data_IF_461829055413
#
_entry.id   IF_461829055413
#
_cell.length_a   1.000
_cell.length_b   1.000
_cell.length_c   1.000
_cell.angle_alpha   90.00
_cell.angle_beta   90.00
_cell.angle_gamma   90.00
#
_symmetry.space_group_name_H-M   'P 1'
#
loop_
_entity.id
_entity.type
_entity.pdbx_description
1 polymer ?
#
# COMPACT_ATOMS: atom_id res chain seq x y z
N UNK A 1 -71.59 -16.79 -46.86
CA UNK A 1 -70.17 -16.37 -46.70
C UNK A 1 -69.67 -17.32 -45.35
N UNK A 2 -69.27 -18.04 -45.19
CA UNK A 2 -68.42 -18.81 -44.12
C UNK A 2 -66.55 -18.24 -44.32
N UNK A 3 -66.22 -17.44 -43.40
CA UNK A 3 -65.19 -17.37 -43.28
C UNK A 3 -64.16 -17.61 -41.93
N UNK A 4 -63.29 -18.15 -41.89
CA UNK A 4 -62.48 -18.81 -40.68
C UNK A 4 -61.94 -18.51 -39.68
N UNK A 5 -62.45 -18.39 -38.56
CA UNK A 5 -61.40 -18.40 -37.22
C UNK A 5 -60.89 -19.00 -36.87
N UNK A 6 -60.20 -19.83 -37.67
CA UNK A 6 -58.72 -20.90 -37.12
C UNK A 6 -57.43 -20.99 -36.84
N UNK A 7 -57.24 -19.74 -37.41
CA UNK A 7 -55.59 -19.68 -38.07
C UNK A 7 -54.89 -18.73 -36.84
N UNK A 8 -56.00 -18.42 -36.27
CA UNK A 8 -55.20 -16.72 -35.05
C UNK A 8 -54.40 -17.22 -33.66
N UNK A 9 -55.32 -18.87 -33.21
CA UNK A 9 -54.60 -19.36 -31.94
C UNK A 9 -53.19 -20.09 -32.31
N UNK A 10 -53.08 -20.49 -33.74
CA UNK A 10 -51.93 -21.28 -33.57
C UNK A 10 -50.16 -20.16 -33.52
N UNK A 11 -50.31 -19.18 -34.50
CA UNK A 11 -49.31 -18.72 -35.44
C UNK A 11 -48.99 -18.08 -33.08
N UNK A 12 -49.53 -17.24 -32.10
CA UNK A 12 -49.56 -16.71 -30.88
C UNK A 12 -48.62 -17.64 -30.42
N UNK A 13 -48.80 -19.01 -30.03
CA UNK A 13 -48.71 -19.98 -29.58
C UNK A 13 -47.01 -20.43 -30.17
N UNK A 14 -46.77 -20.71 -30.87
CA UNK A 14 -45.22 -20.57 -31.71
C UNK A 14 -44.20 -19.47 -31.44
N UNK A 15 -44.98 -18.25 -31.29
CA UNK A 15 -44.21 -17.35 -31.27
C UNK A 15 -43.54 -16.73 -29.76
N UNK A 16 -44.80 -17.24 -28.68
CA UNK A 16 -44.16 -17.54 -27.33
C UNK A 16 -42.88 -18.64 -27.21
N UNK A 17 -43.17 -19.66 -28.15
CA UNK A 17 -41.98 -20.39 -27.41
C UNK A 17 -40.98 -20.08 -28.53
N UNK A 18 -40.60 -19.31 -29.29
CA UNK A 18 -39.33 -19.30 -30.21
C UNK A 18 -39.01 -17.69 -29.64
N UNK A 19 -39.49 -16.93 -28.63
CA UNK A 19 -39.37 -16.00 -27.52
C UNK A 19 -38.92 -16.94 -26.81
N UNK A 20 -39.22 -17.95 -25.61
CA UNK A 20 -38.65 -18.73 -24.18
C UNK A 20 -37.40 -19.32 -25.48
N UNK A 21 -37.09 -19.92 -26.11
CA UNK A 21 -35.95 -20.16 -26.69
C UNK A 21 -34.90 -19.25 -26.80
N UNK A 22 -34.78 -18.19 -27.46
CA UNK A 22 -34.28 -17.05 -27.36
C UNK A 22 -33.86 -16.33 -26.31
N UNK A 23 -34.49 -16.56 -25.25
CA UNK A 23 -34.33 -16.30 -23.47
C UNK A 23 -33.96 -16.80 -22.99
N UNK A 24 -33.72 -18.34 -23.24
CA UNK A 24 -32.89 -19.77 -22.58
C UNK A 24 -32.15 -19.42 -23.59
N UNK A 25 -31.53 -19.36 -24.76
CA UNK A 25 -29.79 -19.13 -25.17
C UNK A 25 -29.15 -18.05 -24.93
N UNK A 26 -29.90 -17.16 -24.46
CA UNK A 26 -29.41 -15.64 -23.68
C UNK A 26 -28.90 -15.95 -22.75
N UNK A 27 -29.25 -16.88 -21.54
CA UNK A 27 -28.80 -17.28 -20.70
C UNK A 27 -27.90 -18.06 -20.00
N UNK A 28 -27.07 -18.77 -21.46
CA UNK A 28 -26.25 -19.67 -21.82
C UNK A 28 -24.87 -18.42 -21.82
N UNK A 29 -24.88 -17.26 -21.70
CA UNK A 29 -24.22 -16.81 -22.35
C UNK A 29 -23.28 -15.68 -20.99
N UNK A 30 -24.11 -15.95 -20.21
CA UNK A 30 -23.70 -15.14 -18.93
C UNK A 30 -22.71 -15.48 -17.20
N UNK A 31 -22.26 -17.19 -17.96
CA UNK A 31 -21.05 -17.36 -16.96
C UNK A 31 -19.99 -16.54 -17.08
N UNK A 32 -19.83 -15.89 -15.78
CA UNK A 32 -18.86 -15.51 -15.51
C UNK A 32 -17.82 -16.72 -14.94
N UNK A 33 -16.53 -16.77 -15.21
CA UNK A 33 -15.64 -17.92 -15.37
C UNK A 33 -15.25 -16.96 -13.53
N UNK A 34 -15.53 -18.15 -12.43
CA UNK A 34 -15.33 -17.98 -11.58
C UNK A 34 -13.49 -18.27 -11.29
N UNK A 35 -12.83 -17.55 -11.49
CA UNK A 35 -11.43 -17.40 -11.23
C UNK A 35 -11.32 -17.95 -9.12
N UNK A 36 -10.95 -19.39 -9.25
CA UNK A 36 -10.49 -19.83 -7.86
C UNK A 36 -9.12 -19.02 -7.56
N UNK A 37 -8.58 -17.97 -6.90
CA UNK A 37 -7.12 -17.46 -6.82
C UNK A 37 -6.80 -18.33 -5.57
N UNK A 38 -5.69 -19.03 -5.57
CA UNK A 38 -5.06 -19.51 -4.76
C UNK A 38 -3.45 -18.73 -4.94
N UNK A 39 -2.96 -18.83 -3.12
CA UNK A 39 -1.37 -18.34 -2.90
C UNK A 39 -0.83 -19.58 -2.61
N UNK A 40 0.60 -19.68 -3.11
CA UNK A 40 1.77 -20.37 -2.40
C UNK A 40 2.27 -19.49 -1.25
N UNK A 41 2.98 -19.98 -0.48
CA UNK A 41 3.13 -19.34 1.08
C UNK A 41 4.41 -20.71 1.46
N UNK A 42 5.69 -20.99 1.64
CA UNK A 42 6.92 -21.14 2.23
C UNK A 42 6.60 -20.79 4.02
N UNK A 43 6.80 -21.55 4.99
CA UNK A 43 7.70 -21.35 5.96
C UNK A 43 8.30 -22.34 6.69
N UNK A 44 9.35 -21.83 7.44
CA UNK A 44 10.42 -22.56 8.25
C UNK A 44 10.33 -22.20 9.41
N UNK A 45 10.39 -23.50 10.42
CA UNK A 45 10.05 -23.40 11.79
C UNK A 45 11.88 -24.50 12.02
N UNK A 46 12.45 -23.71 13.50
CA UNK A 46 13.69 -24.74 14.18
C UNK A 46 12.74 -25.72 14.50
N UNK A 47 13.01 -27.16 14.95
CA UNK A 47 13.20 -28.15 15.88
C UNK A 47 13.71 -28.01 16.97
N UNK A 48 13.21 -27.55 18.20
CA UNK A 48 13.38 -27.52 19.32
C UNK A 48 13.05 -28.80 20.08
N UNK A 49 13.68 -29.19 21.05
CA UNK A 49 13.73 -30.38 22.08
C UNK A 49 12.96 -31.95 21.34
N UNK A 50 13.49 -31.82 19.89
CA UNK A 50 12.88 -32.62 19.22
C UNK A 50 11.83 -33.15 18.68
N UNK A 51 10.87 -31.77 18.94
CA UNK A 51 9.36 -30.99 18.92
C UNK A 51 8.53 -30.95 17.18
N UNK A 52 9.22 -32.07 16.43
CA UNK A 52 8.89 -31.86 15.35
C UNK A 52 7.53 -31.52 14.78
N UNK A 53 6.29 -32.09 16.04
CA UNK A 53 4.84 -31.47 15.09
C UNK A 53 4.34 -29.98 16.03
N UNK A 54 5.62 -29.61 16.61
CA UNK A 54 5.06 -28.08 16.92
C UNK A 54 6.07 -27.52 16.00
N UNK A 55 6.98 -27.77 15.40
CA UNK A 55 8.10 -26.87 14.28
C UNK A 55 6.99 -27.04 13.11
N UNK A 56 6.71 -27.95 13.06
CA UNK A 56 5.68 -27.72 11.45
C UNK A 56 4.29 -27.09 11.49
N UNK A 57 3.97 -27.06 12.71
CA UNK A 57 2.50 -26.32 12.85
C UNK A 57 3.03 -24.84 13.13
N UNK A 58 4.63 -24.33 13.54
CA UNK A 58 5.21 -23.28 13.42
C UNK A 58 5.29 -22.94 12.42
N UNK A 59 6.08 -23.63 11.65
CA UNK A 59 6.13 -23.48 10.06
C UNK A 59 5.06 -23.30 8.91
N UNK A 60 4.07 -24.17 9.26
CA UNK A 60 2.32 -23.93 8.60
C UNK A 60 1.60 -22.54 9.14
N UNK A 61 2.10 -21.88 10.29
CA UNK A 61 1.57 -20.81 10.46
C UNK A 61 2.33 -19.36 9.89
N UNK A 62 3.81 -19.44 9.89
CA UNK A 62 4.61 -18.99 9.66
C UNK A 62 3.98 -18.31 7.80
N UNK A 63 4.07 -19.80 7.34
CA UNK A 63 3.50 -19.55 5.26
C UNK A 63 2.18 -18.74 5.16
N UNK A 64 1.26 -19.49 6.52
CA UNK A 64 -0.10 -18.18 6.25
C UNK A 64 -0.20 -17.13 6.79
N UNK A 65 0.72 -17.37 7.84
CA UNK A 65 1.08 -15.22 8.04
C UNK A 65 1.56 -14.05 6.76
N UNK A 66 2.53 -14.97 6.14
CA UNK A 66 3.25 -14.82 4.99
C UNK A 66 2.08 -14.56 4.07
N UNK A 67 1.43 -15.10 3.60
CA UNK A 67 0.57 -15.67 2.69
C UNK A 67 -0.78 -14.00 2.82
N UNK A 68 -0.76 -13.92 4.39
CA UNK A 68 -2.00 -12.89 4.38
C UNK A 68 -1.44 -11.65 4.81
N UNK A 69 -0.14 -11.09 4.76
CA UNK A 69 0.49 -10.00 5.15
C UNK A 69 0.52 -9.47 3.26
N UNK A 70 0.80 -10.67 2.48
CA UNK A 70 0.68 -10.59 1.27
C UNK A 70 -0.18 -10.10 0.69
N UNK A 71 -1.60 -11.05 1.20
CA UNK A 71 -3.22 -10.44 0.57
C UNK A 71 -3.58 -9.43 1.41
N UNK A 72 -3.27 -8.60 2.70
CA UNK A 72 -3.30 -7.30 3.21
C UNK A 72 -4.55 -7.76 4.04
N UNK A 73 -4.85 -9.01 4.51
CA UNK A 73 -5.50 -9.60 5.16
C UNK A 73 -5.83 -8.05 6.60
N UNK A 74 -7.43 -8.44 7.28
CA UNK A 74 -7.76 -8.09 8.60
C UNK A 74 -7.47 -8.43 9.95
N UNK A 75 -6.90 -7.98 11.07
CA UNK A 75 -7.41 -8.95 11.88
C UNK A 75 -8.00 -8.61 13.11
N UNK A 76 -8.69 -9.91 13.72
CA UNK A 76 -9.86 -9.21 14.60
C UNK A 76 -9.73 -10.22 16.14
N UNK A 77 -10.48 -9.63 16.97
CA UNK A 77 -10.51 -10.49 18.02
C UNK A 77 -11.99 -10.36 18.73
N UNK A 78 -12.56 -11.82 19.28
CA UNK A 78 -14.17 -11.46 19.87
C UNK A 78 -13.44 -11.92 21.34
N UNK A 79 -14.15 -11.48 22.53
CA UNK A 79 -14.18 -11.83 23.89
C UNK A 79 -15.75 -12.43 24.34
N UNK A 80 -15.40 -13.69 24.57
CA UNK A 80 -16.76 -14.28 25.39
C UNK A 80 -16.38 -14.41 27.10
N UNK A 81 -17.68 -13.97 27.70
CA UNK A 81 -17.43 -13.61 29.04
C UNK A 81 -17.74 -14.86 29.15
N UNK A 82 -18.19 -16.19 30.38
CA UNK A 82 -18.98 -16.76 31.16
C UNK A 82 -19.02 -16.72 32.55
N UNK A 83 -19.88 -16.09 33.33
CA UNK A 83 -19.97 -15.85 34.80
C UNK A 83 -18.60 -15.29 35.37
N UNK A 84 -18.17 -14.46 35.05
CA UNK A 84 -16.94 -13.57 35.37
C UNK A 84 -15.52 -14.34 35.55
N UNK A 85 -15.41 -15.23 35.05
CA UNK A 85 -13.94 -15.88 34.85
C UNK A 85 -13.93 -15.90 33.69
N UNK A 86 -12.53 -15.48 33.05
CA UNK A 86 -12.17 -15.60 31.52
C UNK A 86 -11.89 -17.48 31.33
N UNK A 87 -13.10 -18.18 30.45
CA UNK A 87 -12.76 -19.40 30.30
C UNK A 87 -12.77 -19.23 28.87
N UNK A 88 -11.14 -19.93 28.89
CA UNK A 88 -10.10 -20.39 27.55
C UNK A 88 -10.38 -19.08 26.30
N UNK A 89 -8.77 -18.93 25.77
CA UNK A 89 -8.71 -18.37 25.11
C UNK A 89 -7.75 -18.42 23.91
N UNK A 90 -8.52 -18.73 23.05
CA UNK A 90 -8.58 -19.18 21.95
C UNK A 90 -7.54 -18.38 20.94
N UNK A 91 -6.20 -17.67 20.80
CA UNK A 91 -6.06 -16.87 19.20
C UNK A 91 -6.56 -17.95 18.33
N UNK A 92 -8.07 -17.46 17.53
CA UNK A 92 -7.74 -17.64 16.33
C UNK A 92 -7.94 -16.49 15.10
N UNK A 93 -7.18 -16.08 14.47
CA UNK A 93 -6.93 -15.78 12.94
C UNK A 93 -8.84 -16.02 12.96
N UNK A 94 -9.61 -14.67 12.81
CA UNK A 94 -10.67 -14.70 12.96
C UNK A 94 -11.51 -14.98 11.58
N UNK A 95 -12.38 -16.17 11.79
CA UNK A 95 -12.83 -17.05 10.81
C UNK A 95 -13.74 -16.20 10.17
N UNK A 96 -13.57 -15.21 9.43
CA UNK A 96 -14.74 -15.10 8.03
C UNK A 96 -13.41 -15.88 7.00
N UNK A 97 -12.30 -16.53 7.47
CA UNK A 97 -11.53 -16.96 6.56
C UNK A 97 -12.26 -18.41 7.17
N UNK A 98 -13.57 -18.78 7.22
CA UNK A 98 -14.35 -20.07 7.77
C UNK A 98 -14.02 -20.90 6.60
N UNK A 99 -13.59 -20.51 5.37
CA UNK A 99 -13.36 -21.94 4.59
C UNK A 99 -11.50 -21.48 3.19
N UNK A 100 -10.88 -21.00 4.17
CA UNK A 100 -9.45 -21.26 3.53
C UNK A 100 -9.07 -22.59 3.67
N UNK A 101 -8.94 -23.48 2.68
CA UNK A 101 -8.43 -24.21 2.66
C UNK A 101 -6.85 -24.73 2.57
N UNK A 102 -6.03 -24.77 3.13
CA UNK A 102 -4.55 -24.74 3.30
C UNK A 102 -4.15 -26.36 3.43
N UNK A 103 -3.19 -26.54 2.19
CA UNK A 103 -3.36 -27.84 1.49
C UNK A 103 -1.78 -27.93 1.69
N UNK A 104 -1.10 -29.13 2.30
CA UNK A 104 0.42 -28.80 2.55
C UNK A 104 0.94 -29.31 1.08
N UNK A 105 1.90 -29.14 0.43
CA UNK A 105 2.53 -29.18 -0.96
C UNK A 105 3.92 -30.16 -0.35
N UNK A 106 4.73 -29.69 0.19
CA UNK A 106 5.99 -30.45 0.62
C UNK A 106 6.08 -30.22 2.03
N UNK A 107 7.08 -30.99 2.29
CA UNK A 107 7.49 -30.56 3.62
C UNK A 107 9.55 -31.16 3.59
N UNK A 108 10.33 -30.65 4.45
CA UNK A 108 11.62 -30.46 3.82
C UNK A 108 12.57 -30.56 5.13
N UNK A 109 12.95 -31.50 6.12
CA UNK A 109 13.76 -31.60 7.00
C UNK A 109 14.81 -31.57 7.31
N UNK A 110 15.93 -30.22 7.28
CA UNK A 110 17.32 -30.06 7.33
C UNK A 110 17.69 -29.47 8.07
N UNK A 111 18.93 -29.59 8.36
CA UNK A 111 19.58 -28.74 9.20
C UNK A 111 19.36 -28.53 10.67
N UNK A 112 17.94 -29.36 11.52
CA UNK A 112 17.60 -29.37 12.13
C UNK A 112 16.28 -28.32 12.12
N UNK A 113 15.81 -27.43 10.91
CA UNK A 113 14.46 -26.84 10.34
C UNK A 113 14.03 -27.86 9.62
N UNK A 114 12.45 -27.24 9.98
CA UNK A 114 11.40 -27.75 9.03
C UNK A 114 10.74 -26.97 8.37
N UNK A 115 11.23 -26.92 6.69
CA UNK A 115 10.62 -25.98 5.86
C UNK A 115 9.23 -26.55 5.07
N UNK A 116 8.20 -25.73 5.20
CA UNK A 116 6.66 -26.31 4.94
C UNK A 116 6.81 -25.72 3.74
N UNK A 117 5.98 -25.88 2.03
CA UNK A 117 5.51 -25.14 1.09
C UNK A 117 3.82 -25.32 1.63
N UNK A 118 2.94 -24.77 1.48
CA UNK A 118 1.37 -24.77 1.61
C UNK A 118 0.46 -24.33 0.45
N UNK A 119 -0.45 -24.10 -0.30
CA UNK A 119 -1.10 -23.89 -0.73
C UNK A 119 -2.55 -23.47 -0.11
N UNK A 120 -3.04 -21.82 -0.03
CA UNK A 120 -4.24 -21.43 0.65
C UNK A 120 -4.76 -21.08 -0.70
N UNK A 121 -6.23 -21.57 -0.37
CA UNK A 121 -7.65 -21.16 -1.45
C UNK A 121 -8.37 -20.05 -0.80
N UNK A 122 -7.92 -18.60 -1.43
CA UNK A 122 -8.40 -17.90 -0.70
C UNK A 122 -9.78 -17.30 -1.61
N UNK A 123 -10.75 -17.21 -1.03
CA UNK A 123 -12.32 -16.99 -0.91
C UNK A 123 -12.19 -15.16 -1.01
N UNK A 124 -12.53 -14.56 -2.15
CA UNK A 124 -12.39 -13.34 -2.67
C UNK A 124 -13.86 -12.78 -2.71
N UNK A 125 -14.53 -11.72 -2.75
CA UNK A 125 -14.13 -10.33 -2.62
C UNK A 125 -13.56 -9.81 -1.11
N UNK A 126 -12.80 -9.32 -1.13
CA UNK A 126 -11.68 -8.08 -0.10
C UNK A 126 -12.52 -6.90 -0.34
N UNK A 127 -13.59 -6.87 -1.46
CA UNK A 127 -14.24 -5.72 -1.73
C UNK A 127 -15.36 -4.70 -0.61
N UNK A 128 -15.47 -5.76 0.25
CA UNK A 128 -16.55 -4.99 1.13
C UNK A 128 -15.97 -4.93 2.84
N UNK A 129 -15.72 -3.53 2.75
CA UNK A 129 -15.26 -2.99 4.40
C UNK A 129 -14.22 -2.63 4.63
N UNK A 130 -12.84 -2.30 3.26
CA UNK A 130 -12.55 -0.86 4.03
C UNK A 130 -13.39 0.34 4.99
N UNK A 131 -13.85 -0.26 5.93
CA UNK A 131 -13.96 1.03 6.39
C UNK A 131 -13.38 2.24 6.06
N UNK A 132 -13.85 3.39 6.29
CA UNK A 132 -13.22 4.67 6.45
C UNK A 132 -12.91 4.91 7.52
N UNK A 133 -11.74 4.52 7.71
CA UNK A 133 -11.06 4.74 8.81
C UNK A 133 -10.24 5.99 9.11
N UNK A 134 -10.28 6.75 9.64
CA UNK A 134 -10.69 7.94 9.81
C UNK A 134 -8.91 8.60 10.06
N UNK A 135 -7.46 7.30 9.61
CA UNK A 135 -6.43 7.10 10.21
C UNK A 135 -5.94 7.71 9.03
N UNK A 136 -4.62 8.50 8.87
CA UNK A 136 -3.54 8.75 7.97
C UNK A 136 -2.02 7.90 8.30
N UNK A 137 -1.82 7.54 7.21
CA UNK A 137 -0.34 7.44 6.76
C UNK A 137 0.53 8.28 6.85
N UNK A 138 1.05 8.88 7.27
CA UNK A 138 2.75 9.63 6.94
C UNK A 138 3.83 9.00 5.71
N UNK A 139 3.68 10.13 5.24
CA UNK A 139 4.90 9.60 3.51
C UNK A 139 5.86 10.73 3.81
N UNK A 140 7.00 10.16 3.98
CA UNK A 140 7.93 10.84 3.42
C UNK A 140 8.26 10.80 1.86
N UNK A 141 8.51 12.06 1.53
CA UNK A 141 8.80 12.57 -0.02
C UNK A 141 9.79 13.71 -0.09
N UNK A 142 10.93 12.84 -0.13
CA UNK A 142 12.70 13.63 -0.57
C UNK A 142 12.08 14.16 -1.60
N UNK A 143 13.71 14.92 -1.85
CA UNK A 143 13.64 15.40 -3.25
C UNK A 143 13.95 14.99 -4.79
N UNK A 144 12.86 15.17 -5.52
CA UNK A 144 13.00 14.13 -6.91
C UNK A 144 14.10 14.10 -7.38
N UNK A 145 14.11 12.83 -7.97
CA UNK A 145 15.56 12.64 -9.21
C UNK A 145 15.04 12.80 -10.36
N UNK A 146 15.59 13.46 -11.58
CA UNK A 146 15.50 13.23 -13.23
C UNK A 146 17.25 12.70 -13.44
N UNK A 147 16.19 11.88 -14.29
CA UNK A 147 17.46 10.92 -15.31
C UNK A 147 17.99 11.68 -15.87
N UNK A 148 17.92 12.56 -16.81
CA UNK A 148 18.74 13.81 -17.58
C UNK A 148 18.48 15.34 -17.06
N UNK A 149 19.42 15.60 -16.40
CA UNK A 149 19.61 16.85 -15.98
C UNK A 149 19.83 17.84 -17.26
N UNK A 150 20.04 18.01 -18.74
CA UNK A 150 20.09 18.31 -19.42
C UNK A 150 19.11 18.93 -19.68
N UNK A 151 17.66 18.12 -19.62
CA UNK A 151 16.46 18.92 -19.56
C UNK A 151 16.08 19.84 -19.10
N UNK A 152 16.67 19.99 -17.75
CA UNK A 152 16.49 21.41 -16.97
C UNK A 152 16.75 22.43 -17.92
N UNK A 153 18.09 22.85 -18.67
CA UNK A 153 18.68 24.12 -19.26
C UNK A 153 17.43 24.18 -19.97
N UNK A 154 16.47 24.19 -20.77
CA UNK A 154 15.58 24.85 -21.24
C UNK A 154 14.21 25.22 -20.38
N UNK A 155 14.61 26.59 -20.08
CA UNK A 155 13.86 27.42 -19.18
C UNK A 155 14.43 27.76 -17.49
N UNK A 156 15.98 27.29 -17.86
CA UNK A 156 16.61 27.50 -16.56
C UNK A 156 16.08 26.86 -15.24
N UNK A 157 15.45 25.96 -15.22
CA UNK A 157 15.02 24.90 -14.08
C UNK A 157 15.60 24.39 -13.20
N UNK A 158 16.42 24.95 -12.60
CA UNK A 158 17.52 24.15 -11.90
C UNK A 158 16.91 24.04 -10.24
N UNK A 159 15.82 24.61 -9.78
CA UNK A 159 15.58 23.99 -8.57
C UNK A 159 14.46 23.15 -9.19
N UNK A 160 13.78 22.60 -10.07
CA UNK A 160 12.55 21.86 -10.06
C UNK A 160 12.31 20.81 -9.66
N UNK A 161 13.26 20.15 -9.55
CA UNK A 161 13.23 18.58 -8.75
C UNK A 161 12.84 19.47 -6.95
N UNK A 162 13.14 19.80 -6.41
CA UNK A 162 12.65 20.72 -5.23
C UNK A 162 11.25 20.84 -5.11
N UNK A 163 11.20 21.61 -6.19
CA UNK A 163 9.96 22.18 -6.63
C UNK A 163 8.38 21.52 -6.82
N UNK A 164 9.39 20.15 -7.49
CA UNK A 164 8.32 19.38 -7.90
C UNK A 164 7.61 18.13 -6.55
N UNK A 165 8.48 18.02 -5.90
CA UNK A 165 8.47 17.14 -4.61
C UNK A 165 7.67 18.20 -3.52
N UNK A 166 7.80 19.83 -3.33
CA UNK A 166 7.40 20.66 -2.67
C UNK A 166 5.75 21.00 -2.76
N UNK A 167 5.67 20.68 -4.44
CA UNK A 167 3.71 20.43 -4.31
C UNK A 167 3.45 19.25 -4.09
N UNK A 168 4.28 18.16 -4.95
CA UNK A 168 3.68 16.86 -4.06
C UNK A 168 3.29 16.27 -3.25
N UNK A 169 4.03 17.02 -2.34
CA UNK A 169 3.02 16.88 -1.09
C UNK A 169 2.64 18.13 -0.47
N UNK A 170 2.10 19.42 -1.09
CA UNK A 170 0.67 19.86 -1.06
C UNK A 170 0.08 19.41 -1.23
N UNK A 171 -0.07 18.91 -2.48
CA UNK A 171 -1.45 18.13 -3.04
C UNK A 171 -2.10 16.87 -2.37
N UNK A 172 -0.37 16.29 -1.60
CA UNK A 172 -1.51 14.86 -0.90
C UNK A 172 -1.59 15.55 0.35
N UNK A 173 -0.99 16.89 1.30
CA UNK A 173 -1.32 17.35 2.39
C UNK A 173 -2.99 17.80 2.02
N UNK A 174 -3.90 18.36 1.04
CA UNK A 174 -4.59 19.73 0.97
C UNK A 174 -5.48 18.16 0.90
N UNK A 175 -5.44 17.38 -0.25
CA UNK A 175 -6.30 16.29 -1.34
C UNK A 175 -6.40 14.51 -0.62
N UNK A 176 -5.17 14.46 0.34
CA UNK A 176 -5.07 12.78 0.46
C UNK A 176 -6.62 13.14 1.88
N UNK A 177 -6.88 11.65 1.80
CA UNK A 177 -7.81 11.36 2.88
C UNK A 177 -7.19 10.32 3.65
N UNK A 178 -6.14 9.65 3.03
CA UNK A 178 -5.46 8.10 3.59
C UNK A 178 -4.28 8.42 4.52
N UNK A 179 -3.74 10.11 3.94
CA UNK A 179 -2.24 9.95 4.11
C UNK A 179 -2.01 11.53 4.58
N UNK A 180 -0.75 12.08 5.08
CA UNK A 180 -0.12 12.83 4.99
C UNK A 180 1.45 12.56 4.61
N UNK A 181 2.42 14.11 4.49
CA UNK A 181 3.22 14.16 4.02
C UNK A 181 4.59 14.70 5.81
N UNK A 182 5.72 13.67 5.29
CA UNK A 182 6.89 14.72 5.97
C UNK A 182 7.74 14.93 4.67
N UNK A 183 8.21 16.11 4.52
CA UNK A 183 8.78 16.73 3.31
C UNK A 183 10.29 17.03 3.50
N UNK A 184 11.10 16.36 2.85
CA UNK A 184 12.53 16.57 2.79
C UNK A 184 13.14 16.60 1.45
N UNK A 185 12.42 17.46 0.54
CA UNK A 185 12.49 18.06 -0.72
C UNK A 185 13.92 18.98 -1.13
N UNK A 186 15.16 19.13 0.05
CA UNK A 186 16.07 19.19 -0.04
C UNK A 186 17.23 18.17 -0.08
N UNK A 187 16.58 16.60 0.28
CA UNK A 187 17.53 15.76 0.52
C UNK A 187 17.26 15.16 -0.55
N UNK A 188 18.12 14.35 -1.27
CA UNK A 188 18.49 13.18 -2.24
C UNK A 188 18.55 11.57 -1.05
N UNK A 189 17.66 11.63 -1.35
CA UNK A 189 17.96 9.52 -1.00
C UNK A 189 18.77 9.00 -1.96
N UNK A 190 20.01 8.43 -1.68
CA UNK A 190 20.93 7.58 -2.57
C UNK A 190 20.77 6.51 -2.32
N UNK A 191 19.20 6.24 -3.13
CA UNK A 191 19.16 5.01 -3.54
C UNK A 191 19.84 4.35 -4.46
N UNK A 192 19.96 3.08 -4.79
CA UNK A 192 20.12 2.77 -6.52
C UNK A 192 19.62 2.53 -7.21
N UNK A 193 18.65 3.68 -8.29
CA UNK A 193 17.97 3.43 -8.85
C UNK A 193 17.85 2.52 -9.74
N UNK A 194 18.66 1.74 -10.28
CA UNK A 194 18.96 0.81 -10.74
C UNK A 194 17.92 -0.93 -9.83
N UNK A 195 18.30 -0.47 -9.27
CA UNK A 195 17.84 -1.86 -8.11
C UNK A 195 16.28 -1.59 -7.69
N UNK A 196 15.68 -0.38 -7.78
CA UNK A 196 14.38 0.24 -7.22
C UNK A 196 13.54 -0.90 -8.50
N UNK A 197 14.17 -1.15 -9.64
CA UNK A 197 13.01 -1.93 -10.43
C UNK A 197 13.00 -3.34 -10.33
N UNK A 198 14.11 -3.67 -9.75
CA UNK A 198 14.75 -4.98 -10.06
C UNK A 198 13.67 -5.67 -9.05
N UNK A 199 12.65 -6.54 -9.39
CA UNK A 199 11.94 -7.79 -8.45
C UNK A 199 12.75 -7.97 -7.11
N UNK A 200 11.93 -7.83 -5.83
CA UNK A 200 12.54 -8.21 -4.47
C UNK A 200 13.16 -7.54 -3.78
N UNK A 201 14.00 -6.18 -4.89
CA UNK A 201 14.48 -5.25 -4.38
C UNK A 201 13.43 -4.39 -3.20
N UNK A 202 14.35 -4.25 -1.98
CA UNK A 202 13.65 -3.42 -0.98
C UNK A 202 14.73 -2.20 -0.49
N UNK A 203 13.95 -0.93 -0.08
CA UNK A 203 14.31 0.19 0.59
C UNK A 203 14.93 -0.38 2.57
N UNK A 204 16.20 0.19 2.54
CA UNK A 204 16.60 -0.35 3.39
C UNK A 204 15.19 0.12 5.18
N UNK A 205 15.52 -0.68 5.61
CA UNK A 205 14.25 -0.51 6.87
C UNK A 205 14.50 0.85 7.89
N UNK A 206 16.11 1.44 8.11
CA UNK A 206 16.42 3.12 8.44
C UNK A 206 15.89 3.72 8.05
N UNK A 207 15.67 3.64 6.67
CA UNK A 207 14.48 4.88 6.36
C UNK A 207 13.80 5.63 6.67
N UNK A 208 13.07 4.24 7.11
CA UNK A 208 11.48 4.67 7.82
C UNK A 208 11.56 5.31 9.31
N UNK A 209 12.93 4.90 9.98
CA UNK A 209 13.00 4.99 11.56
C UNK A 209 13.49 6.00 11.53
N UNK A 210 14.45 6.67 10.85
CA UNK A 210 14.62 8.25 10.82
C UNK A 210 13.57 9.20 10.51
N UNK A 211 12.52 8.44 9.86
CA UNK A 211 11.80 10.07 9.14
C UNK A 211 10.13 9.89 9.82
N UNK A 212 9.88 8.80 10.83
CA UNK A 212 9.18 8.31 11.80
C UNK A 212 8.01 8.08 10.74
N UNK A 213 8.55 8.02 9.43
CA UNK A 213 7.37 7.51 8.06
C UNK A 213 6.69 6.04 8.06
N UNK A 214 5.45 6.40 7.68
CA UNK A 214 5.03 4.80 7.39
C UNK A 214 4.99 4.68 6.14
N UNK A 215 5.11 4.97 5.48
CA UNK A 215 5.65 4.98 3.58
C UNK A 215 7.03 5.84 3.34
N UNK A 216 7.57 5.46 2.43
CA UNK A 216 8.63 6.58 1.41
C UNK A 216 7.47 6.41 0.09
N UNK A 217 8.07 7.57 -0.54
CA UNK A 217 7.29 7.98 -1.52
C UNK A 217 8.62 8.25 -2.55
N UNK A 218 9.41 8.13 -3.29
CA UNK A 218 9.99 8.54 -4.55
C UNK A 218 9.63 8.50 -6.10
N UNK A 219 9.57 10.19 -5.76
CA UNK A 219 9.40 10.63 -7.14
C UNK A 219 10.37 10.78 -8.03
N UNK A 220 10.37 10.95 -9.66
CA UNK A 220 11.33 10.85 -10.28
C UNK A 220 10.70 11.16 -11.75
N UNK A 221 11.50 12.00 -12.16
CA UNK A 221 11.16 12.96 -13.59
C UNK A 221 12.16 12.07 -14.34
N UNK A 222 11.26 11.34 -15.10
CA UNK A 222 11.55 10.60 -16.37
C UNK A 222 12.34 11.49 -17.57
N UNK A 223 11.36 12.38 -17.78
CA UNK A 223 11.29 12.97 -19.17
C UNK A 223 10.65 14.66 -19.05
N UNK A 224 11.52 15.40 -19.53
CA UNK A 224 11.21 17.05 -19.68
C UNK A 224 11.28 18.01 -20.58
N UNK A 225 11.67 16.43 -21.55
CA UNK A 225 12.19 17.98 -22.93
C UNK A 225 11.18 18.35 -23.66
N UNK A 226 11.59 19.46 -24.32
CA UNK A 226 10.80 20.24 -25.21
C UNK A 226 10.89 19.01 -26.47
N UNK A 227 9.27 19.28 -27.46
CA UNK A 227 9.46 18.70 -28.47
C UNK A 227 10.14 19.36 -29.26
N UNK A 228 10.74 19.41 -30.62
CA UNK A 228 11.21 19.89 -31.37
C UNK A 228 10.28 21.48 -31.99
N UNK A 229 10.41 22.54 -31.99
CA UNK A 229 9.82 23.89 -32.35
C UNK A 229 9.49 23.76 -34.05
N UNK A 230 8.71 23.46 -34.58
CA UNK A 230 8.76 23.72 -35.80
C UNK A 230 8.72 24.85 -36.21
N UNK A 231 9.25 25.94 -37.19
CA UNK A 231 8.72 27.31 -37.53
C UNK A 231 8.07 26.98 -38.98
N UNK A 232 7.29 27.35 -38.60
CA UNK A 232 6.35 27.92 -39.70
C UNK A 232 7.01 29.18 -40.57
N UNK A 233 6.97 28.93 -41.84
CA UNK A 233 7.84 29.76 -42.47
C UNK A 233 8.77 31.24 -41.94
N UNK A 234 9.19 30.42 -41.20
CA UNK A 234 10.17 31.66 -39.99
C UNK A 234 9.67 33.17 -39.54
N UNK A 235 8.46 32.83 -39.73
CA UNK A 235 7.85 34.29 -39.57
C UNK A 235 6.90 33.96 -37.84
N UNK A 236 6.36 32.91 -37.46
CA UNK A 236 5.74 32.69 -35.80
C UNK A 236 6.43 31.57 -35.57
N UNK A 237 7.02 31.59 -34.29
CA UNK A 237 7.48 30.60 -33.78
C UNK A 237 6.12 30.26 -32.36
N UNK A 238 5.64 29.31 -32.53
CA UNK A 238 4.52 28.43 -31.88
C UNK A 238 5.54 27.93 -30.48
N UNK A 239 4.39 28.05 -29.71
CA UNK A 239 5.08 27.73 -28.45
C UNK A 239 5.40 26.07 -28.17
N UNK A 240 6.30 25.48 -28.06
CA UNK A 240 6.67 24.53 -28.10
C UNK A 240 5.87 23.24 -27.00
N UNK A 241 5.69 22.44 -27.49
CA UNK A 241 5.07 21.01 -26.69
C UNK A 241 6.14 20.63 -25.69
N UNK A 242 5.97 20.74 -24.50
CA UNK A 242 6.70 19.98 -23.55
C UNK A 242 6.04 18.99 -22.91
N UNK A 243 7.14 17.57 -23.08
CA UNK A 243 6.24 16.39 -22.23
C UNK A 243 6.54 16.62 -20.51
N UNK A 244 5.70 15.88 -19.82
CA UNK A 244 6.23 15.46 -18.41
C UNK A 244 5.87 13.84 -18.06
N UNK A 245 7.32 12.60 -18.03
CA UNK A 245 7.39 11.71 -17.08
C UNK A 245 7.66 11.52 -16.35
N UNK A 246 6.29 11.21 -15.68
CA UNK A 246 7.10 11.20 -14.07
C UNK A 246 6.51 10.01 -13.68
N UNK A 247 7.43 10.07 -12.86
CA UNK A 247 7.09 7.68 -11.72
C UNK A 247 7.17 8.21 -10.46
N UNK A 248 6.08 7.58 -9.56
CA UNK A 248 6.07 7.36 -8.50
C UNK A 248 6.79 6.07 -8.03
N UNK A 249 6.92 6.10 -6.91
CA UNK A 249 7.00 4.29 -6.52
C UNK A 249 7.20 4.62 -5.06
N UNK A 250 5.80 4.25 -3.98
CA UNK A 250 5.77 4.11 -2.72
C UNK A 250 6.37 2.51 -2.48
N UNK A 251 7.08 3.05 -1.22
CA UNK A 251 7.77 1.60 0.03
C UNK A 251 7.11 1.43 1.29
N UNK A 252 7.07 0.90 1.65
CA UNK A 252 6.37 0.75 3.15
C UNK A 252 7.87 0.68 4.04
N UNK A 253 7.70 1.48 5.12
CA UNK A 253 8.74 1.53 5.30
C UNK A 253 9.61 0.62 6.33
N UNK A 254 8.61 -0.33 7.04
CA UNK A 254 9.02 -1.08 7.92
C UNK A 254 9.51 -2.11 7.01
N UNK A 255 9.00 -3.01 5.83
CA UNK A 255 9.50 -3.95 5.14
C UNK A 255 10.11 -3.60 3.90
N UNK A 256 10.32 -2.69 3.54
CA UNK A 256 11.50 -1.90 2.31
C UNK A 256 10.11 -2.40 1.02
N UNK A 257 9.59 -2.80 1.09
CA UNK A 257 8.99 -3.33 0.01
C UNK A 257 8.01 -2.60 -1.02
N UNK A 258 8.35 -2.33 -2.23
CA UNK A 258 7.69 -1.65 -3.28
C UNK A 258 6.11 -1.80 -3.33
N UNK A 259 5.16 -1.35 -2.65
CA UNK A 259 4.12 -1.62 -2.44
C UNK A 259 2.73 -1.25 -3.79
N UNK A 260 3.85 0.00 -4.40
CA UNK A 260 2.70 0.57 -5.49
C UNK A 260 3.83 1.77 -5.85
N UNK A 261 3.91 1.37 -7.51
CA UNK A 261 4.64 2.19 -8.62
C UNK A 261 3.89 2.36 -9.63
N UNK A 262 3.49 3.74 -10.20
CA UNK A 262 2.94 4.04 -11.68
C UNK A 262 3.61 5.03 -12.32
N UNK A 263 3.43 5.34 -13.45
CA UNK A 263 4.50 6.15 -14.48
C UNK A 263 3.37 6.99 -14.90
N UNK A 264 3.21 8.35 -15.08
CA UNK A 264 2.41 9.23 -15.44
C UNK A 264 3.04 9.69 -16.60
N UNK A 265 2.49 10.49 -17.85
CA UNK A 265 2.59 11.02 -19.38
C UNK A 265 2.03 11.81 -19.53
N UNK A 266 2.28 13.11 -19.69
CA UNK A 266 1.40 13.97 -20.20
C UNK A 266 2.44 15.01 -21.04
N UNK A 267 1.55 16.11 -21.72
CA UNK A 267 2.40 16.82 -22.75
C UNK A 267 1.35 18.37 -22.53
N UNK A 268 1.99 19.27 -22.55
CA UNK A 268 1.23 20.32 -22.86
C UNK A 268 2.11 21.91 -23.36
N UNK A 269 1.80 22.85 -24.07
CA UNK A 269 2.59 24.03 -24.04
C UNK A 269 3.12 24.67 -23.10
N UNK A 270 4.38 24.96 -23.37
CA UNK A 270 5.39 25.77 -22.51
C UNK A 270 5.18 27.58 -23.50
N UNK A 271 4.45 28.00 -22.36
CA UNK A 271 4.68 29.47 -22.66
C UNK A 271 5.49 30.29 -22.51
N UNK A 272 6.78 30.05 -22.02
CA UNK A 272 8.15 30.69 -21.83
C UNK A 272 8.45 30.90 -23.21
N UNK A 273 9.11 32.05 -23.41
CA UNK A 273 10.02 32.13 -24.35
C UNK A 273 11.12 31.39 -24.29
N UNK A 274 11.83 31.42 -25.57
CA UNK A 274 13.02 30.45 -25.45
C UNK A 274 14.18 30.90 -24.72
N UNK A 275 14.84 32.14 -24.75
CA UNK A 275 15.70 32.36 -23.59
C UNK A 275 15.32 33.00 -22.14
N UNK A 276 14.29 33.00 -22.05
CA UNK A 276 13.39 33.13 -20.73
C UNK A 276 14.02 32.18 -19.55
N UNK A 277 14.65 32.45 -18.66
CA UNK A 277 14.99 32.01 -17.14
C UNK A 277 13.59 31.99 -16.07
N UNK A 278 13.15 30.59 -16.08
CA UNK A 278 11.58 30.35 -15.14
C UNK A 278 11.76 29.93 -14.26
N UNK A 279 11.49 30.67 -13.30
CA UNK A 279 11.22 30.36 -11.77
C UNK A 279 10.46 29.65 -11.04
N UNK A 280 10.81 28.12 -11.18
CA UNK A 280 10.15 27.05 -11.41
C UNK A 280 8.79 27.12 -9.73
N UNK A 281 9.74 27.68 -8.79
CA UNK A 281 8.54 28.37 -7.52
C UNK A 281 7.90 29.53 -7.73
N UNK A 282 7.31 30.31 -8.87
CA UNK A 282 6.69 31.18 -8.87
C UNK A 282 5.48 30.82 -9.07
N UNK A 283 4.83 31.35 -8.92
CA UNK A 283 2.84 31.43 -9.26
C UNK A 283 2.86 31.76 -10.68
N UNK A 284 3.36 32.15 -11.40
CA UNK A 284 3.75 32.27 -13.07
C UNK A 284 4.06 31.11 -13.90
N UNK A 285 4.53 30.10 -13.14
CA UNK A 285 5.47 28.96 -13.29
C UNK A 285 4.08 27.89 -13.24
N UNK A 286 3.15 27.91 -12.01
CA UNK A 286 2.71 26.82 -11.90
C UNK A 286 1.04 27.17 -12.16
N UNK A 287 0.52 28.69 -12.72
CA UNK A 287 -0.86 29.02 -13.72
C UNK A 287 0.22 28.71 -14.48
N UNK A 288 1.00 28.67 -15.80
CA UNK A 288 1.14 28.51 -17.12
C UNK A 288 -0.11 27.05 -17.15
N UNK A 289 -0.20 26.58 -18.61
CA UNK A 289 -0.63 25.32 -19.14
C UNK A 289 0.33 24.46 -18.68
N UNK A 290 1.93 24.28 -19.08
CA UNK A 290 2.60 23.35 -18.39
C UNK A 290 2.57 22.88 -17.03
N UNK A 291 2.32 24.16 -15.61
CA UNK A 291 1.99 24.17 -14.21
C UNK A 291 0.79 23.74 -14.12
N UNK A 292 -0.21 24.04 -15.01
CA UNK A 292 -1.72 23.24 -14.88
C UNK A 292 -1.54 21.65 -14.97
N UNK A 293 -1.24 21.59 -16.36
CA UNK A 293 -0.91 19.97 -16.43
C UNK A 293 0.07 19.44 -15.47
N UNK A 294 0.93 19.71 -14.98
CA UNK A 294 1.50 19.23 -13.98
C UNK A 294 0.79 18.67 -12.76
N UNK A 295 -0.23 19.99 -12.36
CA UNK A 295 -0.84 19.55 -11.15
C UNK A 295 -2.30 19.05 -11.43
N UNK A 296 -1.98 18.89 -12.47
CA UNK A 296 -3.72 17.87 -12.75
C UNK A 296 -2.68 16.54 -12.53
N UNK A 297 -1.70 15.82 -13.15
CA UNK A 297 -0.70 14.66 -12.81
C UNK A 297 -0.83 14.42 -11.13
N UNK A 298 -0.09 15.61 -10.67
CA UNK A 298 -0.19 15.27 -8.98
C UNK A 298 -0.82 14.85 -8.65
N UNK A 299 -2.17 15.60 -8.52
CA UNK A 299 -3.52 15.26 -7.95
C UNK A 299 -4.26 13.88 -8.56
N UNK A 300 -4.22 13.56 -10.00
CA UNK A 300 -4.38 12.08 -10.04
C UNK A 300 -3.58 10.93 -9.09
N UNK A 301 -2.57 11.29 -8.84
CA UNK A 301 -1.00 10.77 -8.10
C UNK A 301 -1.77 10.31 -6.75
N UNK A 302 -1.97 11.90 -6.32
CA UNK A 302 -3.00 11.51 -4.59
C UNK A 302 -3.33 10.88 -4.45
N UNK A 303 -5.10 10.28 -5.31
CA UNK A 303 -5.81 9.84 -5.39
C UNK A 303 -5.56 8.46 -5.30
N UNK A 304 -4.15 7.98 -6.34
CA UNK A 304 -3.97 6.95 -6.83
C UNK A 304 -3.21 6.36 -5.31
N UNK A 305 -2.87 6.93 -4.39
CA UNK A 305 -1.90 6.66 -3.31
C UNK A 305 -2.89 6.97 -2.43
N UNK A 306 -3.96 7.66 -2.51
CA UNK A 306 -5.23 7.56 -1.45
C UNK A 306 -5.93 5.92 -1.59
N UNK A 307 -6.15 5.66 -2.78
CA UNK A 307 -6.79 3.85 -3.33
C UNK A 307 -6.07 3.29 -2.79
N UNK A 308 -5.01 2.82 -2.79
CA UNK A 308 -3.57 2.24 -2.78
C UNK A 308 -3.62 1.72 -0.90
N UNK A 309 -3.94 3.03 -0.25
CA UNK A 309 -3.60 3.55 1.56
C UNK A 309 -5.04 2.99 1.91
N UNK A 310 -6.14 3.27 1.29
CA UNK A 310 -7.54 3.45 2.53
C UNK A 310 -7.46 2.00 2.97
N UNK A 311 -7.34 0.61 2.01
CA UNK A 311 -7.35 -0.48 2.65
C UNK A 311 -6.66 -1.22 3.91
N UNK A 312 -5.04 -0.41 3.69
CA UNK A 312 -4.30 -0.65 4.54
C UNK A 312 -4.29 -0.66 5.99
N UNK A 313 -3.90 -1.20 6.98
CA UNK A 313 -3.91 -1.15 8.30
C UNK A 313 -2.76 0.31 8.77
N UNK A 314 -3.17 1.02 9.67
CA UNK A 314 -2.27 1.70 10.21
C UNK A 314 -1.04 1.03 10.87
N UNK A 315 0.23 0.79 10.34
CA UNK A 315 1.35 0.18 11.67
C UNK A 315 2.25 1.33 11.98
N UNK A 316 2.23 1.36 13.34
CA UNK A 316 3.09 2.30 14.07
C UNK A 316 4.24 1.50 14.45
N UNK A 317 5.38 2.01 15.36
CA UNK A 317 6.11 1.47 16.05
C UNK A 317 6.34 2.01 17.46
N UNK A 318 7.21 0.82 18.42
CA UNK A 318 7.77 1.31 19.41
C UNK A 318 9.32 2.40 19.21
N UNK A 319 8.93 4.03 19.45
CA UNK A 319 10.70 4.52 19.40
C UNK A 319 10.86 4.66 20.28
N UNK A 320 10.33 4.43 21.88
CA UNK A 320 11.00 4.79 23.04
C UNK A 320 10.36 3.86 24.04
N UNK A 321 10.93 3.43 25.02
CA UNK A 321 10.14 2.77 26.21
C UNK A 321 11.37 3.43 27.67
N UNK A 322 10.05 3.32 28.24
CA UNK A 322 10.74 3.64 29.73
C UNK A 322 9.85 3.04 30.50
N UNK A 323 10.10 1.72 31.39
CA UNK A 323 9.51 0.91 32.55
C UNK A 323 8.09 0.36 31.98
N UNK A 324 6.77 0.86 32.21
CA UNK A 324 5.68 0.53 31.70
C UNK A 324 5.12 1.13 30.71
N UNK A 325 6.01 2.13 30.33
CA UNK A 325 5.50 3.20 28.95
C UNK A 325 6.19 2.85 27.29
N UNK A 326 5.53 3.23 26.14
CA UNK A 326 6.51 3.53 25.16
C UNK A 326 5.62 4.88 24.45
N UNK A 327 6.72 5.08 23.67
CA UNK A 327 6.64 6.06 22.78
C UNK A 327 6.11 5.35 21.28
N UNK A 328 5.54 5.69 20.70
CA UNK A 328 4.92 5.53 19.31
C UNK A 328 5.11 6.16 18.19
N UNK A 329 5.52 6.11 17.34
CA UNK A 329 5.97 7.22 15.99
C UNK A 329 4.61 7.02 15.24
N UNK A 330 3.23 7.74 16.46
CA UNK A 330 1.46 7.68 15.77
C UNK A 330 1.00 8.70 16.90
N UNK A 331 0.63 9.75 15.73
CA UNK A 331 0.03 11.32 16.84
C UNK A 331 -1.27 11.09 16.19
N UNK A 332 -1.59 12.76 16.37
CA UNK A 332 -2.90 13.58 16.00
C UNK A 332 -3.36 13.09 14.38
N UNK A 333 -2.18 13.37 13.74
CA UNK A 333 -2.16 13.30 12.59
C UNK A 333 -2.47 11.84 11.80
N UNK A 334 -2.30 11.22 12.61
CA UNK A 334 -2.10 9.97 12.05
C UNK A 334 -3.68 9.36 12.75
N UNK A 335 -4.48 10.12 13.35
CA UNK A 335 -6.00 9.88 14.26
C UNK A 335 -5.72 9.17 15.50
N UNK A 336 -4.80 9.11 16.20
CA UNK A 336 -4.61 8.35 17.54
C UNK A 336 -4.91 9.18 18.60
N UNK A 337 -5.82 9.04 19.01
CA UNK A 337 -6.18 9.88 20.71
C UNK A 337 -6.13 8.84 21.69
N UNK A 338 -6.09 9.82 22.65
CA UNK A 338 -6.14 9.53 23.97
C UNK A 338 -7.41 8.62 24.67
N UNK A 339 -6.89 7.21 25.00
CA UNK A 339 -7.85 5.82 25.07
C UNK A 339 -8.01 5.41 24.64
N UNK A 340 -7.57 5.59 23.05
CA UNK A 340 -7.77 4.29 21.84
C UNK A 340 -6.52 2.93 22.79
N UNK A 341 -7.13 1.85 22.38
CA UNK A 341 -6.17 0.58 22.50
C UNK A 341 -5.95 0.45 20.85
N UNK A 342 -4.46 -0.21 21.37
CA UNK A 342 -3.60 -0.45 20.13
C UNK A 342 -3.21 -1.87 20.54
N UNK A 343 -3.03 -2.91 19.56
CA UNK A 343 -3.15 -4.44 19.74
C UNK A 343 -0.99 -4.15 19.57
N UNK A 344 -0.18 -4.66 20.30
CA UNK A 344 1.16 -4.75 20.07
C UNK A 344 1.39 -5.89 18.97
N UNK A 345 2.23 -5.99 18.16
CA UNK A 345 2.79 -7.22 17.52
C UNK A 345 4.36 -6.59 17.42
N UNK A 346 4.89 -8.32 18.35
CA UNK A 346 6.63 -8.52 17.99
C UNK A 346 7.07 -7.91 17.12
N UNK A 347 8.23 -7.45 16.35
CA UNK A 347 8.87 -7.33 15.01
C UNK A 347 10.27 -8.23 15.44
N UNK A 348 9.96 -9.13 14.61
CA UNK A 348 11.34 -10.02 14.76
C UNK A 348 12.69 -9.89 13.06
N UNK A 349 13.62 -9.84 13.15
CA UNK A 349 13.93 -9.96 12.16
C UNK A 349 14.79 -11.17 12.16
N UNK A 350 14.30 -11.74 10.69
CA UNK A 350 14.74 -13.06 10.20
C UNK A 350 15.70 -13.47 8.75
N UNK A 351 16.89 -13.90 9.08
CA UNK A 351 18.08 -13.84 7.58
C UNK A 351 17.30 -14.13 6.61
N UNK A 352 17.43 -13.71 5.35
CA UNK A 352 16.82 -14.02 4.18
C UNK A 352 17.88 -15.24 3.56
N UNK A 353 17.47 -15.63 2.41
CA UNK A 353 18.92 -16.60 1.32
C UNK A 353 19.46 -15.87 0.56
N UNK A 354 19.78 -13.94 1.06
CA UNK A 354 20.96 -13.35 0.68
C UNK A 354 21.55 -12.41 1.98
N UNK A 355 21.21 -12.94 3.05
CA UNK A 355 21.54 -12.75 4.45
C UNK A 355 21.11 -11.81 4.95
N UNK A 356 20.20 -10.78 4.50
CA UNK A 356 19.38 -9.52 4.56
C UNK A 356 18.44 -10.08 5.61
N UNK A 357 18.17 -9.55 6.46
CA UNK A 357 17.29 -9.03 8.01
C UNK A 357 16.20 -8.44 7.53
N UNK A 358 14.92 -9.60 7.54
CA UNK A 358 13.74 -9.24 6.92
C UNK A 358 12.96 -9.19 8.49
N UNK A 359 12.07 -7.84 8.49
CA UNK A 359 10.37 -8.03 9.44
C UNK A 359 10.07 -9.22 9.54
N UNK A 360 9.46 -9.90 10.07
CA UNK A 360 8.39 -10.63 10.65
C UNK A 360 7.46 -10.01 11.95
N UNK A 361 6.13 -10.33 11.67
CA UNK A 361 5.25 -10.18 12.76
C UNK A 361 5.65 -11.43 14.00
N UNK A 362 5.98 -11.63 14.51
CA UNK A 362 5.48 -12.14 16.06
C UNK A 362 4.44 -12.21 16.82
N UNK A 363 4.04 -13.26 17.99
CA UNK A 363 3.11 -13.40 18.43
C UNK A 363 3.40 -11.89 19.82
N UNK A 364 2.42 -11.36 19.67
CA UNK A 364 1.90 -10.54 20.85
C UNK A 364 0.30 -10.42 21.31
N UNK A 365 0.22 -11.24 23.07
CA UNK A 365 -1.13 -10.86 23.23
C UNK A 365 -1.49 -9.71 23.80
N UNK A 366 -0.25 -8.49 23.86
CA UNK A 366 -0.20 -7.39 24.62
C UNK A 366 -1.04 -6.32 24.06
N UNK A 367 -2.14 -5.55 24.52
CA UNK A 367 -2.71 -4.22 24.15
C UNK A 367 -2.05 -3.36 24.82
N UNK A 368 -1.83 -2.01 24.24
CA UNK A 368 -1.67 -1.02 24.93
C UNK A 368 -2.85 0.16 24.71
N UNK A 369 -3.10 1.11 25.85
CA UNK A 369 -3.73 2.58 25.99
C UNK A 369 -2.93 3.34 25.64
N UNK A 370 -3.17 4.21 24.78
CA UNK A 370 -2.74 5.70 24.54
C UNK A 370 -3.33 6.71 25.54
N UNK A 371 -2.18 7.36 26.29
CA UNK A 371 -2.49 8.30 27.53
C UNK A 371 -1.81 9.34 26.88
N UNK A 372 -1.38 10.21 26.69
CA UNK A 372 -1.00 11.40 25.70
C UNK A 372 -0.97 10.91 24.26
N UNK A 373 -1.43 11.88 23.51
CA UNK A 373 -0.92 12.10 21.99
C UNK A 373 -0.39 13.41 22.29
N UNK A 374 0.85 13.65 20.99
CA UNK A 374 1.20 14.83 20.16
C UNK A 374 1.21 14.71 18.98
N UNK A 375 1.34 15.95 18.04
CA UNK A 375 0.91 15.71 16.65
C UNK A 375 0.96 14.81 16.07
N UNK A 376 3.13 14.27 16.15
CA UNK A 376 3.28 13.34 15.46
C UNK A 376 3.52 11.97 16.31
N UNK A 377 3.17 11.53 17.65
CA UNK A 377 3.76 10.72 18.38
C UNK A 377 2.68 10.49 19.46
N UNK A 378 2.59 9.20 20.18
CA UNK A 378 1.77 9.14 21.38
C UNK A 378 2.55 8.16 22.26
N UNK A 379 1.94 8.44 23.35
CA UNK A 379 2.21 7.66 24.55
C UNK A 379 1.27 6.94 25.35
N UNK A 380 2.02 5.67 24.85
CA UNK A 380 0.90 4.59 25.61
C UNK A 380 1.28 3.73 27.25
N UNK A 381 0.86 3.37 27.96
CA UNK A 381 0.73 2.57 29.14
C UNK A 381 0.00 1.09 29.31
N UNK A 382 1.32 -0.16 29.16
CA UNK A 382 1.11 -1.49 29.12
C UNK A 382 -0.12 -2.12 29.80
N UNK A 383 -0.71 -2.71 29.54
CA UNK A 383 -1.67 -3.10 30.67
C UNK A 383 -1.05 -4.64 30.44
N UNK A 384 -1.02 -4.93 32.28
CA UNK A 384 -0.61 -5.93 32.33
C UNK A 384 1.03 -6.33 32.67
N UNK A 385 1.49 -7.75 33.45
CA UNK A 385 2.49 -7.33 33.90
C UNK A 385 3.41 -8.20 32.67
N UNK A 386 3.32 -9.48 32.24
CA UNK A 386 4.08 -9.90 31.51
C UNK A 386 3.56 -9.62 30.12
N UNK A 387 2.92 -8.46 29.73
CA UNK A 387 3.38 -8.07 28.64
C UNK A 387 4.67 -7.07 28.38
N UNK A 388 4.78 -6.65 29.27
CA UNK A 388 6.23 -5.61 29.51
C UNK A 388 7.31 -6.36 29.43
N UNK A 389 7.70 -7.91 29.66
CA UNK A 389 8.79 -8.42 29.69
C UNK A 389 9.34 -8.55 28.21
N UNK A 390 8.93 -8.43 27.14
CA UNK A 390 9.59 -8.39 26.02
C UNK A 390 9.60 -7.62 24.88
N UNK A 391 9.38 -6.24 25.21
CA UNK A 391 8.52 -5.49 24.38
C UNK A 391 10.14 -4.59 23.66
N UNK A 392 10.11 -4.70 22.37
CA UNK A 392 11.40 -3.88 22.07
C UNK A 392 10.92 -2.65 21.13
N UNK A 393 12.56 -2.40 20.50
CA UNK A 393 11.94 -0.95 19.70
C UNK A 393 12.25 -1.56 18.81
N UNK A 394 11.34 -1.11 17.83
CA UNK A 394 10.80 -1.53 16.48
C UNK A 394 9.74 -2.24 16.29
N UNK A 395 9.38 -2.67 17.83
CA UNK A 395 7.94 -3.53 17.50
C UNK A 395 6.70 -2.62 17.05
N UNK A 396 5.56 -3.26 16.65
CA UNK A 396 5.33 -2.91 16.11
C UNK A 396 3.51 -2.87 16.66
N UNK A 397 2.67 -1.90 16.43
CA UNK A 397 1.19 -1.19 17.01
C UNK A 397 0.31 -1.34 16.14
N UNK A 398 -1.03 -1.78 16.15
CA UNK A 398 -2.18 -1.77 15.03
C UNK A 398 -3.67 -1.02 15.99
N UNK A 399 -3.41 -0.12 15.08
CA UNK A 399 -5.28 0.41 15.61
C UNK A 399 -6.19 -0.42 15.08
N UNK A 400 -6.91 -1.20 15.74
CA UNK A 400 -8.03 -1.94 15.42
C UNK A 400 -9.45 -1.40 15.06
#
# INVERSE_FOLDING_TARGET
MRCNVKTWKINMKLGLFSIINTLLACTLFITSPVQAQWIQASGQAKIIDNNLAKARQDAIEQAVSYATLKSGARFSSEQTVRNGQLVNESFTLSHNAQSQQVEMISELIEDGYITVNVRIDMIEPLEQACQNSKLKASILVPQALIKDRAQLRYGNLGLFEQNLSEQLAQVIENHSNSSFTHLHANERLDVDQALVDVRGYRLPSWLGEITDSQYILLPEIIDISPEQSTRTFGLWENDPMRVFQFKLSLFHAISGEKVWSKQYSQTAEWEFSLQQTVNSNSDQFWRSEYGEMIKGVLLEASQDIDSTLNCRPLLGQVVARQADRVILNLGRRNGIRVGDTLQLVLQQNMPDRLENMRAVAGKSKATITIDQVTEESATAVLKGVSASLNIQLNDLVIKL
#
